data_IF_497373357637
#
_entry.id   IF_497373357637
#
_cell.length_a   1.000
_cell.length_b   1.000
_cell.length_c   1.000
_cell.angle_alpha   90.00
_cell.angle_beta   90.00
_cell.angle_gamma   90.00
#
_symmetry.space_group_name_H-M   'P 1'
#
loop_
_entity.id
_entity.type
_entity.pdbx_description
1 polymer ?
#
# COMPACT_ATOMS: atom_id res chain seq x y z
N UNK A 1 20.19 -10.93 -4.63
CA UNK A 1 20.27 -10.72 -2.80
C UNK A 1 19.31 -11.06 -2.75
N UNK A 2 18.55 -11.91 -1.69
CA UNK A 2 17.66 -12.80 -1.04
C UNK A 2 17.54 -11.91 0.23
N UNK A 3 16.09 -11.01 -0.02
CA UNK A 3 15.90 -9.84 1.29
C UNK A 3 15.23 -10.90 1.78
N UNK A 4 15.43 -10.92 3.44
CA UNK A 4 14.74 -11.68 4.61
C UNK A 4 13.76 -10.33 4.97
N UNK A 5 12.28 -10.97 5.07
CA UNK A 5 11.12 -10.12 5.43
C UNK A 5 10.78 -10.36 7.23
N UNK A 6 9.86 -9.24 7.29
CA UNK A 6 9.35 -8.73 8.47
C UNK A 6 9.16 -10.20 9.40
N UNK A 7 10.03 -10.17 10.77
CA UNK A 7 9.68 -10.94 11.98
C UNK A 7 8.83 -10.68 11.82
N UNK A 8 8.07 -9.74 12.50
CA UNK A 8 6.73 -9.60 13.50
C UNK A 8 5.65 -9.81 13.26
N UNK A 9 5.71 -10.63 11.49
CA UNK A 9 4.63 -11.23 10.99
C UNK A 9 4.60 -13.10 10.79
N UNK A 10 5.87 -13.32 11.09
CA UNK A 10 6.37 -14.61 11.03
C UNK A 10 7.39 -14.96 12.13
N UNK A 11 6.78 -14.97 12.88
CA UNK A 11 7.31 -15.07 14.61
C UNK A 11 9.00 -16.78 14.50
N UNK A 12 8.23 -17.37 13.58
CA UNK A 12 9.32 -18.47 13.48
C UNK A 12 10.73 -18.26 12.83
N UNK A 13 10.61 -17.15 11.88
CA UNK A 13 11.99 -16.27 11.31
C UNK A 13 12.97 -15.86 12.09
N UNK A 14 12.06 -15.08 13.41
CA UNK A 14 13.19 -15.05 14.11
C UNK A 14 14.38 -15.53 14.77
N UNK A 15 14.03 -17.23 14.55
CA UNK A 15 15.34 -18.00 14.61
C UNK A 15 16.10 -18.02 13.63
N UNK A 16 15.61 -17.53 12.58
CA UNK A 16 16.59 -17.93 10.78
C UNK A 16 16.59 -16.72 10.47
N UNK A 17 17.96 -15.83 11.18
CA UNK A 17 18.57 -15.17 10.45
C UNK A 17 19.93 -15.51 9.28
N UNK A 18 19.96 -16.23 8.65
CA UNK A 18 21.33 -16.80 8.01
C UNK A 18 22.63 -15.46 7.64
N UNK A 19 22.36 -14.56 7.66
CA UNK A 19 22.85 -13.53 7.07
C UNK A 19 23.04 -12.10 8.51
N UNK A 20 22.27 -12.37 9.18
CA UNK A 20 22.12 -10.98 10.06
C UNK A 20 21.58 -10.06 9.61
N UNK A 21 21.08 -10.01 8.17
CA UNK A 21 19.95 -8.93 7.58
C UNK A 21 18.31 -9.15 7.88
N UNK A 22 17.84 -8.48 8.02
CA UNK A 22 16.40 -8.09 8.34
C UNK A 22 16.16 -7.28 7.28
N UNK A 23 15.42 -7.19 6.37
CA UNK A 23 14.91 -6.27 5.15
C UNK A 23 13.34 -5.81 5.34
N UNK A 24 12.89 -4.57 5.95
CA UNK A 24 12.02 -3.99 5.81
C UNK A 24 10.99 -4.17 4.52
N UNK A 25 9.66 -4.76 4.74
CA UNK A 25 8.96 -5.01 3.63
C UNK A 25 8.22 -3.85 3.16
N UNK A 26 7.82 -3.71 1.64
CA UNK A 26 7.70 -2.61 1.28
C UNK A 26 6.31 -1.83 1.70
N UNK A 27 6.35 -0.44 1.41
CA UNK A 27 5.60 0.14 2.17
C UNK A 27 3.79 -0.20 1.92
N UNK A 28 3.46 -0.37 1.02
CA UNK A 28 1.97 -0.67 0.31
C UNK A 28 1.58 -1.77 1.03
N UNK A 29 2.61 -3.06 1.15
CA UNK A 29 2.60 -4.25 1.37
C UNK A 29 2.15 -3.79 2.43
N UNK A 30 2.88 -3.25 3.97
CA UNK A 30 2.82 -2.93 5.23
C UNK A 30 1.73 -2.21 5.77
N UNK A 31 1.04 -1.50 4.66
CA UNK A 31 -0.35 -1.09 5.33
C UNK A 31 -1.14 -1.86 5.30
N UNK A 32 -1.04 -2.81 4.10
CA UNK A 32 -2.35 -3.83 4.41
C UNK A 32 -1.99 -5.22 5.20
N UNK A 33 -1.18 -5.61 5.62
CA UNK A 33 -0.67 -6.57 6.26
C UNK A 33 -1.31 -6.64 7.26
N UNK A 34 -1.81 -5.76 8.12
CA UNK A 34 -2.21 -6.30 9.68
C UNK A 34 -3.75 -6.33 9.29
N UNK A 35 -4.57 -6.07 8.22
CA UNK A 35 -5.71 -6.14 7.73
C UNK A 35 -6.03 -7.24 7.25
N UNK A 36 -5.08 -7.83 6.61
CA UNK A 36 -5.20 -9.53 5.40
C UNK A 36 -5.26 -10.05 6.60
N UNK A 37 -4.12 -10.06 7.35
CA UNK A 37 -3.93 -11.01 8.40
C UNK A 37 -5.01 -11.53 9.16
N UNK A 38 -5.75 -10.71 9.84
CA UNK A 38 -7.12 -10.75 9.96
C UNK A 38 -8.32 -11.56 9.82
N UNK A 39 -7.80 -11.02 8.40
CA UNK A 39 -9.27 -11.24 7.50
C UNK A 39 -8.87 -13.05 7.38
N UNK A 40 -7.42 -13.27 6.86
CA UNK A 40 -6.91 -14.58 6.16
C UNK A 40 -7.75 -15.56 7.64
N UNK A 41 -6.59 -15.30 8.97
CA UNK A 41 -7.28 -16.13 10.29
C UNK A 41 -9.10 -16.20 10.32
N UNK A 42 -9.58 -15.09 10.15
CA UNK A 42 -10.97 -15.54 10.03
C UNK A 42 -11.63 -16.36 9.11
N UNK A 43 -11.33 -16.05 7.91
CA UNK A 43 -12.20 -16.41 6.78
C UNK A 43 -11.30 -17.49 5.52
N UNK A 44 -9.98 -17.56 5.68
CA UNK A 44 -8.98 -17.79 4.99
C UNK A 44 -8.85 -17.20 3.44
N UNK A 45 -7.94 -16.01 3.51
CA UNK A 45 -7.96 -15.57 1.85
C UNK A 45 -7.34 -16.10 1.14
N UNK A 46 -8.11 -16.35 0.04
CA UNK A 46 -7.21 -16.77 -1.29
C UNK A 46 -6.51 -15.80 -2.39
N UNK A 47 -7.44 -14.72 -2.65
CA UNK A 47 -6.94 -13.52 -3.41
C UNK A 47 -6.89 -12.48 -3.19
N UNK A 48 -6.37 -11.42 -3.56
CA UNK A 48 -6.11 -10.26 -3.77
C UNK A 48 -5.86 -9.46 -4.84
N UNK A 49 -7.15 -8.44 -5.11
CA UNK A 49 -6.42 -7.49 -6.27
C UNK A 49 -6.46 -6.41 -5.63
N UNK A 50 -5.29 -5.00 -5.76
CA UNK A 50 -5.06 -4.28 -5.28
C UNK A 50 -4.80 -2.93 -6.03
N UNK A 51 -5.18 -1.40 -5.71
CA UNK A 51 -5.02 -0.77 -6.58
C UNK A 51 -4.33 0.55 -5.61
N UNK A 52 -2.95 0.58 -5.65
CA UNK A 52 -2.50 1.47 -4.46
C UNK A 52 -2.96 2.88 -5.07
N UNK A 53 -3.17 3.92 -4.26
CA UNK A 53 -2.90 5.77 -4.44
C UNK A 53 -1.90 6.01 -3.72
N UNK A 54 -0.34 5.93 -4.01
CA UNK A 54 0.60 6.16 -3.54
C UNK A 54 1.05 7.69 -3.37
N UNK A 55 1.68 8.11 -2.28
CA UNK A 55 2.19 9.12 -1.59
C UNK A 55 3.60 9.40 -2.00
N UNK A 56 3.42 10.77 -2.72
CA UNK A 56 4.84 11.06 -3.00
C UNK A 56 6.36 10.99 -2.31
N UNK A 57 6.21 11.15 -1.14
CA UNK A 57 6.90 10.45 -0.20
C UNK A 57 7.73 9.43 -0.33
N UNK A 58 7.12 8.21 -1.04
CA UNK A 58 7.43 7.11 -1.36
C UNK A 58 8.44 7.26 -2.30
N UNK A 59 8.59 8.22 -3.24
CA UNK A 59 9.71 8.61 -4.13
C UNK A 59 10.61 9.29 -3.19
N UNK A 60 11.12 9.42 -1.69
CA UNK A 60 12.03 9.75 -0.95
C UNK A 60 11.65 11.94 -1.18
N UNK A 61 12.52 12.62 -0.19
CA UNK A 61 12.47 13.76 -0.46
C UNK A 61 12.19 14.62 -2.03
N UNK A 62 13.11 14.03 -2.77
CA UNK A 62 13.00 14.13 -4.36
C UNK A 62 11.64 13.96 -4.69
N UNK A 63 10.73 13.28 -4.50
CA UNK A 63 9.33 13.40 -4.90
C UNK A 63 8.26 14.19 -4.46
N UNK A 64 8.54 14.80 -2.90
CA UNK A 64 8.36 16.15 -2.14
C UNK A 64 8.35 16.96 -2.96
N UNK A 65 9.58 17.57 -2.88
CA UNK A 65 10.36 18.70 -3.99
C UNK A 65 9.78 18.82 -4.73
N UNK A 66 9.19 17.83 -6.13
CA UNK A 66 8.94 18.27 -7.40
C UNK A 66 7.38 18.05 -7.32
N UNK A 67 6.73 17.74 -6.40
CA UNK A 67 5.02 17.97 -6.02
C UNK A 67 4.98 19.86 -5.64
N UNK A 68 6.02 19.69 -5.02
CA UNK A 68 6.09 21.06 -4.40
C UNK A 68 6.33 22.67 -5.70
N UNK A 69 7.14 22.05 -6.60
CA UNK A 69 8.08 22.85 -7.03
C UNK A 69 6.48 23.27 -8.49
N UNK A 70 5.66 21.78 -8.77
CA UNK A 70 5.17 21.50 -9.87
C UNK A 70 3.56 22.18 -9.34
N UNK A 71 3.05 22.15 -7.98
CA UNK A 71 2.24 23.05 -7.95
C UNK A 71 2.29 24.30 -7.62
N UNK A 72 3.40 24.73 -7.12
CA UNK A 72 3.84 26.26 -7.71
C UNK A 72 3.92 26.50 -9.01
N UNK A 73 4.26 26.33 -9.70
CA UNK A 73 4.53 26.70 -11.35
C UNK A 73 3.03 27.37 -12.00
N UNK A 74 2.02 26.42 -11.56
CA UNK A 74 0.76 26.92 -11.99
C UNK A 74 0.08 28.13 -11.46
N UNK A 75 0.50 27.84 -10.04
CA UNK A 75 -0.27 28.79 -9.05
C UNK A 75 -1.94 28.70 -9.02
N UNK A 76 -2.47 29.99 -9.11
CA UNK A 76 -3.58 29.86 -9.39
C UNK A 76 -4.78 29.73 -10.54
N UNK A 77 -3.69 29.99 -11.63
CA UNK A 77 -4.19 28.78 -13.17
C UNK A 77 -4.17 27.25 -12.88
N UNK A 78 -4.38 26.86 -11.67
CA UNK A 78 -4.95 25.23 -11.80
C UNK A 78 -6.10 25.21 -12.30
N UNK A 79 -6.98 26.19 -11.79
CA UNK A 79 -8.27 25.94 -12.79
C UNK A 79 -8.30 25.78 -14.29
N UNK A 80 -7.21 26.39 -14.86
CA UNK A 80 -7.46 25.82 -16.09
C UNK A 80 -7.34 25.02 -17.04
N UNK A 81 -7.05 23.37 -15.64
CA UNK A 81 -6.65 22.19 -16.22
C UNK A 81 -7.96 22.05 -15.88
N UNK A 82 -9.12 21.97 -15.87
CA UNK A 82 -10.56 21.75 -16.33
C UNK A 82 -10.77 21.28 -17.84
N UNK A 83 -9.96 22.19 -18.45
CA UNK A 83 -10.26 22.38 -20.09
C UNK A 83 -9.42 22.18 -21.10
N UNK A 84 -7.71 21.98 -20.04
CA UNK A 84 -6.76 22.27 -20.61
C UNK A 84 -5.72 21.29 -19.98
N UNK A 85 -5.19 20.11 -20.39
CA UNK A 85 -4.25 19.81 -19.45
C UNK A 85 -2.72 20.58 -20.02
N UNK A 86 -2.38 20.94 -21.01
CA UNK A 86 -1.29 21.49 -21.28
C UNK A 86 -1.21 22.63 -20.51
N UNK A 87 -2.09 23.59 -19.78
CA UNK A 87 -2.01 24.83 -18.76
C UNK A 87 -0.61 24.15 -17.65
N UNK A 88 -0.76 23.08 -17.07
CA UNK A 88 0.62 22.52 -16.25
C UNK A 88 2.24 22.32 -17.47
N UNK A 89 2.81 23.17 -17.16
CA UNK A 89 3.76 23.33 -18.09
C UNK A 89 4.73 22.97 -17.46
N UNK A 90 5.71 21.93 -17.47
CA UNK A 90 6.50 20.78 -16.83
C UNK A 90 8.00 20.40 -17.57
N UNK A 91 9.11 21.17 -17.67
CA UNK A 91 10.11 20.50 -17.95
C UNK A 91 10.34 19.28 -18.20
N UNK A 92 11.24 18.38 -18.83
CA UNK A 92 11.93 17.37 -18.09
C UNK A 92 12.88 17.17 -17.11
N UNK A 93 13.72 18.04 -16.66
CA UNK A 93 14.06 18.57 -15.89
C UNK A 93 13.18 18.59 -14.49
N UNK A 94 12.20 19.03 -14.71
CA UNK A 94 11.05 19.21 -13.06
C UNK A 94 10.09 18.15 -12.94
N UNK A 95 10.37 16.99 -13.76
CA UNK A 95 9.50 15.72 -13.70
C UNK A 95 10.09 14.90 -12.39
N UNK A 96 11.22 15.21 -12.14
CA UNK A 96 12.13 14.78 -10.87
C UNK A 96 12.18 13.16 -11.44
N UNK A 97 12.06 12.10 -10.22
CA UNK A 97 11.63 10.78 -10.04
C UNK A 97 10.33 10.57 -10.86
N UNK A 98 9.84 10.95 -11.68
CA UNK A 98 8.12 10.65 -12.15
C UNK A 98 8.55 10.75 -13.60
N UNK A 99 7.61 9.78 -14.28
CA UNK A 99 7.61 9.78 -15.79
C UNK A 99 6.58 10.78 -16.68
N UNK A 100 6.06 11.69 -15.49
CA UNK A 100 5.19 12.66 -16.35
C UNK A 100 4.37 13.52 -15.03
N UNK A 101 4.35 14.89 -15.09
CA UNK A 101 3.94 15.79 -13.88
C UNK A 101 3.24 14.78 -13.11
N UNK A 102 3.35 14.81 -11.83
CA UNK A 102 2.96 14.73 -10.93
C UNK A 102 1.49 15.68 -10.63
N UNK A 103 1.66 16.71 -10.10
CA UNK A 103 0.67 17.66 -9.74
C UNK A 103 -0.84 17.57 -10.37
N UNK A 104 -1.81 17.60 -9.85
CA UNK A 104 -2.73 17.47 -10.16
C UNK A 104 -3.41 16.18 -10.87
N UNK A 105 -2.69 14.99 -11.08
CA UNK A 105 -2.55 13.81 -11.94
C UNK A 105 -2.14 12.68 -11.23
N UNK A 106 -2.83 11.65 -11.53
CA UNK A 106 -2.38 10.04 -11.42
C UNK A 106 -1.68 9.27 -12.07
N UNK A 107 -0.30 8.56 -11.73
CA UNK A 107 0.69 8.44 -12.57
C UNK A 107 0.37 6.70 -12.13
N UNK A 108 -0.10 5.54 -13.47
CA UNK A 108 -0.28 4.34 -12.72
C UNK A 108 1.21 3.54 -13.25
N UNK A 109 2.29 4.23 -12.52
CA UNK A 109 3.28 3.69 -12.55
C UNK A 109 4.51 4.68 -11.46
N UNK A 110 4.18 2.98 -10.41
CA UNK A 110 4.88 3.34 -9.12
C UNK A 110 6.37 2.60 -9.14
N UNK A 111 7.25 2.72 -9.14
CA UNK A 111 8.70 2.05 -9.68
C UNK A 111 8.96 1.73 -10.70
N UNK A 112 9.56 0.95 -10.87
CA UNK A 112 10.41 0.36 -12.40
C UNK A 112 10.11 -0.39 -12.56
N UNK A 113 9.70 -0.76 -14.03
CA UNK A 113 8.87 -1.50 -14.64
C UNK A 113 10.45 -2.60 -14.34
N UNK A 114 10.05 -3.77 -14.48
CA UNK A 114 11.35 -5.78 -14.49
C UNK A 114 10.84 -5.56 -15.76
N UNK A 115 12.28 -6.03 -16.37
CA UNK A 115 12.73 -6.87 -17.25
C UNK A 115 12.04 -8.19 -17.51
N UNK A 116 11.25 -8.91 -16.97
CA UNK A 116 10.60 -10.32 -17.23
C UNK A 116 9.30 -10.60 -18.09
N UNK A 117 8.85 -10.02 -18.76
CA UNK A 117 7.97 -10.39 -19.82
C UNK A 117 6.47 -9.98 -19.22
N UNK A 118 6.38 -9.29 -17.36
CA UNK A 118 5.16 -9.73 -17.28
C UNK A 118 4.62 -7.94 -17.24
N UNK A 119 5.16 -7.28 -17.83
CA UNK A 119 4.69 -5.69 -17.94
C UNK A 119 4.87 -4.62 -16.22
N UNK A 120 5.08 -6.04 -15.24
CA UNK A 120 4.97 -5.33 -14.06
C UNK A 120 6.07 -4.42 -13.38
N UNK A 121 5.51 -3.48 -12.53
CA UNK A 121 6.90 -2.91 -11.53
C UNK A 121 7.22 -3.46 -10.48
N UNK A 122 8.17 -3.42 -10.03
CA UNK A 122 8.65 -3.85 -8.91
C UNK A 122 7.95 -3.41 -7.69
N UNK A 123 7.80 -2.66 -7.64
CA UNK A 123 6.68 -2.52 -6.11
C UNK A 123 5.35 -3.49 -6.95
N UNK A 124 4.79 -3.94 -7.46
CA UNK A 124 3.78 -4.65 -7.82
C UNK A 124 4.16 -5.99 -7.36
N UNK A 125 5.08 -5.98 -7.97
CA UNK A 125 5.66 -7.52 -8.01
C UNK A 125 6.32 -7.90 -6.25
N UNK A 126 7.09 -6.36 -5.78
CA UNK A 126 6.98 -6.68 -4.19
C UNK A 126 5.67 -7.17 -3.58
N UNK A 127 4.38 -6.55 -4.00
CA UNK A 127 3.17 -6.57 -3.15
C UNK A 127 2.88 -8.13 -2.88
N UNK A 128 3.24 -8.45 -4.57
CA UNK A 128 2.74 -10.01 -4.32
C UNK A 128 3.53 -11.11 -3.76
N UNK A 129 4.67 -11.15 -3.93
CA UNK A 129 5.74 -11.47 -3.18
C UNK A 129 6.06 -11.92 -1.40
N UNK A 130 5.96 -9.97 -1.37
CA UNK A 130 6.02 -10.26 0.10
C UNK A 130 4.50 -10.43 0.59
N UNK A 131 3.22 -10.44 0.36
CA UNK A 131 2.43 -10.87 1.22
C UNK A 131 2.19 -12.31 1.28
N UNK A 132 2.37 -12.89 -0.09
CA UNK A 132 2.67 -14.74 -0.09
C UNK A 132 3.56 -14.96 1.28
N UNK A 133 4.85 -14.66 1.62
CA UNK A 133 5.54 -14.49 2.52
C UNK A 133 5.50 -14.38 3.71
N UNK A 134 4.52 -13.36 4.33
CA UNK A 134 4.33 -12.03 5.38
C UNK A 134 3.12 -13.13 5.95
N UNK A 135 2.19 -13.55 5.12
CA UNK A 135 0.81 -13.93 5.63
C UNK A 135 1.38 -15.81 5.67
N UNK A 136 2.26 -16.49 5.32
CA UNK A 136 2.78 -17.36 4.78
C UNK A 136 1.99 -18.48 4.00
N UNK A 137 1.46 -17.62 2.83
CA UNK A 137 0.57 -17.83 1.67
C UNK A 137 0.95 -18.15 0.69
N UNK A 138 1.99 -19.21 0.21
CA UNK A 138 2.55 -19.42 -0.88
C UNK A 138 1.83 -19.08 -2.62
N UNK A 139 0.79 -20.01 -2.54
CA UNK A 139 -0.26 -20.26 -3.39
C UNK A 139 -1.56 -18.71 -3.57
N UNK A 140 -0.98 -17.82 -2.88
CA UNK A 140 -1.96 -16.74 -2.54
C UNK A 140 -2.20 -15.98 -4.09
N UNK A 141 -3.29 -15.73 -4.46
CA UNK A 141 -3.21 -15.13 -5.83
C UNK A 141 -3.27 -13.71 -5.60
N UNK A 142 -2.06 -12.84 -5.85
CA UNK A 142 -1.94 -11.16 -5.85
C UNK A 142 -1.61 -10.69 -7.32
N UNK A 143 -2.65 -9.62 -7.22
CA UNK A 143 -2.06 -8.69 -8.68
C UNK A 143 -2.21 -7.45 -7.93
N UNK A 144 -1.40 -6.46 -8.35
CA UNK A 144 -1.94 -5.29 -7.98
C UNK A 144 -1.87 -3.88 -9.80
N UNK A 145 -1.79 -2.94 -9.25
CA UNK A 145 -1.51 -1.55 -9.91
C UNK A 145 -1.31 -0.81 -8.84
N UNK A 146 0.08 -0.03 -9.13
CA UNK A 146 0.72 0.72 -8.15
C UNK A 146 0.72 2.14 -9.16
N UNK A 147 -0.11 3.51 -8.67
CA UNK A 147 -0.58 4.35 -8.95
C UNK A 147 0.31 5.88 -8.00
N UNK A 148 0.99 6.61 -8.68
CA UNK A 148 1.50 7.60 -7.74
C UNK A 148 0.26 8.88 -8.29
N UNK A 149 -0.07 9.19 -6.32
CA UNK A 149 -1.02 10.26 -6.73
C UNK A 149 -0.77 12.15 -6.14
N UNK A 150 -0.38 12.66 -6.30
CA UNK A 150 -0.18 14.32 -5.46
C UNK A 150 -0.73 14.05 -4.17
N UNK A 151 -0.25 13.36 -3.32
CA UNK A 151 -0.43 13.44 -1.62
C UNK A 151 0.93 13.25 -1.64
N UNK A 152 1.05 14.24 -0.23
CA UNK A 152 2.37 14.16 0.55
C UNK A 152 2.70 12.76 1.29
N UNK A 153 2.11 12.58 1.73
CA UNK A 153 2.42 10.97 2.62
C UNK A 153 1.01 10.35 2.90
N UNK A 154 0.72 8.96 3.24
CA UNK A 154 0.19 8.23 3.58
C UNK A 154 -0.15 7.78 1.51
N UNK A 155 -0.56 6.09 2.40
CA UNK A 155 -0.74 5.53 0.85
C UNK A 155 -2.32 5.14 1.35
N UNK A 156 -2.85 4.81 0.05
CA UNK A 156 -4.82 4.38 0.35
C UNK A 156 -4.50 3.29 -0.51
N UNK A 157 -5.14 1.82 -0.36
CA UNK A 157 -4.80 0.43 -1.22
C UNK A 157 -6.63 0.71 -1.25
N UNK A 158 -6.78 0.53 -2.62
CA UNK A 158 -8.42 -0.60 -2.68
C UNK A 158 -7.98 -1.88 -2.69
N UNK A 159 -9.09 -2.95 -1.76
CA UNK A 159 -8.53 -4.40 -2.00
C UNK A 159 -9.65 -4.98 -2.12
N UNK A 160 -9.95 -5.35 -3.46
CA UNK A 160 -10.44 -6.90 -3.42
C UNK A 160 -10.13 -8.13 -3.00
N UNK A 161 -10.41 -8.86 -2.22
CA UNK A 161 -10.47 -9.83 -1.52
C UNK A 161 -11.01 -10.72 -1.68
N UNK A 162 -10.92 -12.31 -1.58
CA UNK A 162 -11.84 -13.27 -1.66
C UNK A 162 -11.33 -14.49 -0.84
N UNK A 163 -12.06 -14.88 -0.21
CA UNK A 163 -11.59 -15.91 0.78
C UNK A 163 -12.30 -17.65 0.48
N UNK A 164 -11.72 -18.30 1.11
CA UNK A 164 -12.45 -19.59 1.71
C UNK A 164 -14.22 -20.14 1.92
N UNK A 165 -13.98 -19.15 3.00
CA UNK A 165 -15.30 -18.93 3.63
C UNK A 165 -16.14 -17.92 3.72
N UNK A 166 -16.91 -17.73 4.13
CA UNK A 166 -18.14 -16.98 3.81
C UNK A 166 -17.34 -15.64 4.64
N UNK A 167 -17.71 -14.36 4.74
CA UNK A 167 -17.37 -13.64 6.06
C UNK A 167 -18.41 -12.34 5.48
N UNK A 168 -19.25 -11.70 6.20
CA UNK A 168 -19.85 -10.62 5.81
C UNK A 168 -19.05 -9.54 6.54
N UNK A 169 -19.86 -8.07 5.60
CA UNK A 169 -18.76 -6.99 6.31
C UNK A 169 -19.15 -6.54 7.86
N UNK A 170 -19.92 -7.12 8.34
CA UNK A 170 -20.31 -7.19 9.96
C UNK A 170 -19.32 -7.75 10.74
N UNK A 171 -19.27 -9.01 9.99
CA UNK A 171 -18.20 -9.69 10.71
C UNK A 171 -16.47 -9.97 10.32
N UNK A 172 -16.20 -8.59 9.53
CA UNK A 172 -14.89 -8.54 9.17
C UNK A 172 -14.67 -7.17 9.84
N UNK A 173 -15.65 -6.22 10.16
CA UNK A 173 -15.43 -5.12 11.35
C UNK A 173 -15.64 -5.73 12.56
N UNK A 174 -15.90 -6.70 13.05
CA UNK A 174 -15.76 -7.31 14.52
C UNK A 174 -14.44 -7.51 14.85
N UNK A 175 -14.01 -8.63 13.40
CA UNK A 175 -12.79 -8.92 13.64
C UNK A 175 -11.40 -7.79 13.45
N UNK A 176 -11.97 -6.88 12.45
CA UNK A 176 -10.85 -5.93 12.69
C UNK A 176 -10.90 -4.69 13.68
N UNK A 177 -11.50 -4.61 14.07
CA UNK A 177 -11.67 -4.01 15.65
C UNK A 177 -10.86 -4.36 16.71
N UNK A 178 -10.40 -5.74 16.49
CA UNK A 178 -9.67 -6.55 17.51
C UNK A 178 -8.12 -6.45 17.37
N UNK A 179 -8.28 -5.97 15.91
CA UNK A 179 -6.83 -6.70 14.94
C UNK A 179 -5.82 -5.47 15.58
N UNK A 180 -4.61 -5.99 15.98
CA UNK A 180 -3.68 -5.15 16.00
C UNK A 180 -2.95 -4.61 15.29
N UNK A 181 -2.99 -2.92 15.49
CA UNK A 181 -1.96 -2.27 14.48
C UNK A 181 -3.34 -1.55 13.77
N UNK A 182 -4.73 -1.89 13.89
CA UNK A 182 -5.40 -1.86 12.44
C UNK A 182 -6.76 -0.97 13.61
N UNK A 183 -6.75 0.14 12.74
CA UNK A 183 -8.09 1.32 13.11
C UNK A 183 -9.32 0.87 12.27
N UNK A 184 -10.68 0.65 12.48
CA UNK A 184 -12.35 0.66 11.51
C UNK A 184 -12.33 2.15 11.65
N UNK A 185 -12.32 2.77 10.54
CA UNK A 185 -12.88 4.21 10.63
C UNK A 185 -14.23 3.75 9.15
N UNK A 186 -15.06 4.88 8.64
CA UNK A 186 -15.98 5.20 7.93
C UNK A 186 -15.18 5.10 6.67
N UNK A 187 -14.58 6.15 6.36
CA UNK A 187 -13.71 6.84 5.35
C UNK A 187 -12.15 7.03 5.98
N UNK A 188 -11.45 5.52 5.61
CA UNK A 188 -10.26 5.73 5.57
C UNK A 188 -9.25 7.25 4.33
N UNK A 189 -8.82 7.69 4.84
CA UNK A 189 -7.80 9.09 3.97
C UNK A 189 -6.18 8.71 4.57
N UNK A 190 -5.15 9.30 3.12
CA UNK A 190 -3.78 9.34 3.29
C UNK A 190 -3.45 10.07 4.48
N UNK A 191 -4.73 11.50 4.61
CA UNK A 191 -4.25 12.49 5.23
C UNK A 191 -4.83 12.36 6.74
N UNK A 192 -5.64 11.43 7.01
CA UNK A 192 -5.88 11.38 8.42
C UNK A 192 -5.09 10.01 8.79
N UNK A 193 -4.20 9.04 8.21
CA UNK A 193 -3.53 8.17 8.39
C UNK A 193 -1.58 8.70 8.65
N UNK A 194 -1.71 9.70 8.15
CA UNK A 194 -0.70 10.66 8.30
C UNK A 194 -0.12 11.31 9.72
N UNK A 195 1.21 10.56 9.96
CA UNK A 195 1.58 10.34 11.46
C UNK A 195 0.95 9.96 12.72
N UNK A 196 -0.11 8.82 12.19
CA UNK A 196 -0.18 7.70 13.24
C UNK A 196 0.36 6.50 12.38
N UNK A 197 0.54 5.53 13.98
CA UNK A 197 0.64 4.40 13.72
C UNK A 197 0.07 2.78 13.57
N UNK A 198 -1.30 3.44 13.58
CA UNK A 198 -2.63 2.26 12.51
C UNK A 198 -2.77 2.19 11.12
N UNK A 199 -2.78 1.34 10.99
CA UNK A 199 -3.30 1.12 9.25
C UNK A 199 -4.94 1.58 9.66
N UNK A 200 -5.75 2.51 9.15
CA UNK A 200 -6.73 2.62 9.07
C UNK A 200 -7.78 2.20 7.92
N UNK A 201 -8.30 1.08 8.74
CA UNK A 201 -9.21 0.33 7.15
C UNK A 201 -10.98 0.59 7.29
N UNK A 202 -11.94 0.75 6.09
CA UNK A 202 -13.05 1.32 6.39
C UNK A 202 -13.88 0.90 5.23
N UNK A 203 -14.77 1.39 4.54
CA UNK A 203 -15.39 1.18 3.12
C UNK A 203 -16.14 -0.27 2.97
N UNK A 204 -15.94 -1.21 4.30
CA UNK A 204 -15.45 -2.39 4.06
C UNK A 204 -17.58 -3.02 3.60
N UNK A 205 -17.36 -3.55 2.69
CA UNK A 205 -18.50 -4.03 1.86
C UNK A 205 -18.31 -5.40 1.52
N UNK A 206 -19.23 -6.39 1.13
CA UNK A 206 -19.62 -7.35 0.50
C UNK A 206 -19.37 -7.19 -1.58
N UNK A 207 -18.29 -7.90 -1.71
CA UNK A 207 -18.06 -7.72 -3.34
C UNK A 207 -18.92 -8.48 -3.69
N UNK A 208 -20.05 -7.71 -4.83
CA UNK A 208 -20.29 -7.74 -5.63
C UNK A 208 -20.37 -8.64 -6.91
N UNK A 209 -19.07 -9.00 -6.81
CA UNK A 209 -18.47 -10.25 -8.24
C UNK A 209 -18.00 -11.06 -7.84
N UNK A 210 -18.09 -11.39 -6.37
CA UNK A 210 -18.19 -13.11 -5.89
C UNK A 210 -19.22 -13.61 -5.25
N UNK A 211 -19.69 -14.75 -5.75
CA UNK A 211 -21.07 -15.37 -4.99
C UNK A 211 -20.53 -15.99 -3.14
N UNK A 212 -21.45 -16.70 -3.02
CA UNK A 212 -21.44 -17.38 -1.41
C UNK A 212 -20.77 -16.10 -0.16
N UNK A 213 -20.75 -14.76 -0.98
CA UNK A 213 -20.20 -14.24 0.03
C UNK A 213 -18.93 -14.05 0.71
N UNK A 214 -18.34 -14.71 -0.47
CA UNK A 214 -16.68 -15.39 -0.03
C UNK A 214 -15.94 -13.73 -0.30
N UNK A 215 -16.52 -12.70 -0.69
CA UNK A 215 -15.85 -11.68 -1.53
C UNK A 215 -15.76 -10.26 -0.44
N UNK A 216 -14.93 -9.68 -0.08
CA UNK A 216 -15.21 -8.40 0.34
C UNK A 216 -14.05 -7.43 -0.45
N UNK A 217 -14.82 -6.23 -0.56
CA UNK A 217 -13.97 -4.89 -0.71
C UNK A 217 -13.38 -4.26 0.12
N UNK A 218 -12.97 -3.25 0.67
CA UNK A 218 -12.30 -2.67 1.95
C UNK A 218 -11.23 -1.68 1.25
N UNK A 219 -11.04 -0.46 1.92
CA UNK A 219 -10.38 0.54 1.48
C UNK A 219 -9.22 0.70 2.86
N UNK A 220 -7.47 0.41 2.58
CA UNK A 220 -6.78 1.00 3.91
C UNK A 220 -5.87 1.80 3.31
N UNK A 221 -5.72 2.56 4.70
CA UNK A 221 -4.92 4.20 4.26
C UNK A 221 -3.95 3.84 5.60
N UNK A 222 -2.44 4.04 5.29
CA UNK A 222 -1.18 3.63 6.28
C UNK A 222 -0.11 4.89 5.85
N UNK A 223 0.48 5.49 6.96
CA UNK A 223 1.06 5.92 6.83
C UNK A 223 2.52 5.47 6.39
N UNK A 224 2.89 5.65 5.07
CA UNK A 224 4.13 5.08 4.39
C UNK A 224 5.66 4.86 4.58
N UNK A 225 5.70 6.34 5.45
CA UNK A 225 6.75 6.47 6.49
C UNK A 225 7.05 5.93 7.97
N UNK A 226 6.17 6.15 8.53
CA UNK A 226 5.68 5.16 9.66
C UNK A 226 5.84 3.60 10.07
N UNK A 227 4.65 2.79 9.76
CA UNK A 227 3.90 2.24 9.40
C UNK A 227 4.37 1.29 8.47
N UNK A 228 4.83 1.86 7.28
CA UNK A 228 5.57 1.22 5.95
C UNK A 228 7.01 1.54 5.73
N UNK A 229 7.44 2.13 6.69
CA UNK A 229 9.26 2.08 6.83
C UNK A 229 9.35 1.98 8.37
N UNK A 230 9.62 3.29 8.92
CA UNK A 230 10.91 3.33 10.34
C UNK A 230 10.30 2.54 11.37
N UNK A 231 8.84 2.95 11.71
CA UNK A 231 8.28 2.14 12.89
C UNK A 231 7.96 0.65 12.62
N UNK A 232 8.02 -0.21 11.12
CA UNK A 232 7.88 -1.44 11.44
C UNK A 232 9.08 -1.80 11.65
N UNK A 233 10.17 -1.11 10.74
CA UNK A 233 11.62 -1.54 11.17
C UNK A 233 12.21 -1.67 12.97
N UNK A 234 11.42 -0.90 13.41
CA UNK A 234 11.91 -0.29 15.24
C UNK A 234 10.78 -1.39 15.50
N UNK A 235 9.66 -1.94 15.41
CA UNK A 235 8.72 -3.25 15.83
C UNK A 235 9.58 -3.94 15.48
N UNK A 236 10.44 -4.56 13.92
CA UNK A 236 11.80 -5.68 14.17
C UNK A 236 12.74 -6.00 14.99
N UNK A 237 12.73 -5.04 15.32
CA UNK A 237 14.57 -4.64 16.09
C UNK A 237 13.63 -4.71 17.88
N UNK A 238 13.00 -4.70 18.17
CA UNK A 238 12.06 -5.35 19.76
C UNK A 238 11.71 -6.45 19.94
N UNK A 239 12.01 -7.31 18.60
CA UNK A 239 11.40 -8.39 18.60
C UNK A 239 12.32 -9.57 18.83
N UNK A 240 13.81 -8.98 18.56
CA UNK A 240 15.20 -9.29 18.98
C UNK A 240 15.78 -9.32 19.72
N UNK A 241 15.59 -8.39 20.83
CA UNK A 241 15.69 -8.29 21.87
C UNK A 241 15.19 -9.09 22.78
#
# INVERSE_FOLDING_TARGET
RQRQMCIRDSPEEKSNTPKGIIANPNCTTMAIMPVTKALHDAAGLTTMRVASYQAVSGSGLAGVETLVKQVASIGDRNVELVHDGSALEVSEEDLGPYVAPIAYNALPLAGNLVDDGTEETDEEQKLRNESRKILGIPELKVSGTCVRIPVFTGHTMVVHAEFEKPITPEQAREVLSSAPGVKVVDVPTPLAAAGIDLSLVGRIRQDQAVEDNKGLVFVVSGDNLRKGAALNTIQIAELLV
#
